data_IF_893097393487
#
_entry.id   IF_893097393487
#
_cell.length_a   1.000
_cell.length_b   1.000
_cell.length_c   1.000
_cell.angle_alpha   90.00
_cell.angle_beta   90.00
_cell.angle_gamma   90.00
#
_symmetry.space_group_name_H-M   'P 1'
#
loop_
_entity.id
_entity.type
_entity.pdbx_description
1 polymer ?
#
# COMPACT_ATOMS: atom_id res chain seq x y z
N UNK A 1 89.92 5.62 -14.02
CA UNK A 1 88.28 5.74 -12.86
C UNK A 1 87.80 6.78 -13.60
N UNK A 2 86.69 6.39 -13.86
CA UNK A 2 85.12 7.31 -14.36
C UNK A 2 84.23 6.60 -14.32
N UNK A 3 83.03 6.72 -12.76
CA UNK A 3 82.12 6.59 -12.24
C UNK A 3 80.86 6.39 -13.08
N UNK A 4 80.22 5.27 -13.28
CA UNK A 4 78.82 5.89 -14.92
C UNK A 4 78.08 5.74 -13.37
N UNK A 5 77.49 6.69 -12.99
CA UNK A 5 76.21 6.78 -12.50
C UNK A 5 75.19 6.60 -12.97
N UNK A 6 74.72 4.82 -13.22
CA UNK A 6 73.26 4.57 -13.66
C UNK A 6 72.21 5.27 -13.03
N UNK A 7 72.03 6.28 -13.51
CA UNK A 7 69.99 7.10 -13.08
C UNK A 7 69.50 5.77 -13.50
N UNK A 8 68.95 5.07 -12.59
CA UNK A 8 67.47 4.19 -12.46
C UNK A 8 66.27 4.96 -12.31
N UNK A 9 65.99 5.43 -13.30
CA UNK A 9 64.85 5.85 -14.27
C UNK A 9 63.42 4.98 -13.70
N UNK A 10 63.08 5.26 -11.96
CA UNK A 10 61.92 4.79 -11.24
C UNK A 10 60.66 5.50 -12.72
N UNK A 11 60.49 4.52 -13.26
CA UNK A 11 58.92 4.66 -13.84
C UNK A 11 57.69 4.14 -13.12
N UNK A 12 57.52 5.44 -12.03
CA UNK A 12 56.16 5.01 -11.44
C UNK A 12 54.94 4.71 -12.71
N UNK A 13 54.73 4.24 -12.76
CA UNK A 13 53.53 3.41 -13.54
C UNK A 13 52.78 3.54 -13.01
N UNK A 14 51.63 4.91 -13.19
CA UNK A 14 50.34 5.26 -12.73
C UNK A 14 49.30 4.21 -13.07
N UNK A 15 48.90 3.87 -11.49
CA UNK A 15 47.76 3.18 -12.22
C UNK A 15 46.13 3.33 -11.92
N UNK A 16 46.46 4.80 -12.72
CA UNK A 16 45.42 5.58 -13.04
C UNK A 16 43.89 4.83 -13.29
N UNK A 17 43.99 4.47 -14.34
CA UNK A 17 42.75 3.30 -14.82
C UNK A 17 42.22 2.38 -13.63
N UNK A 18 42.80 1.87 -12.69
CA UNK A 18 42.06 1.19 -11.90
C UNK A 18 40.87 2.00 -10.36
N UNK A 19 42.00 2.83 -10.38
CA UNK A 19 41.10 3.81 -9.60
C UNK A 19 40.06 4.38 -9.52
N UNK A 20 39.70 4.59 -10.86
CA UNK A 20 38.21 5.37 -11.49
C UNK A 20 37.42 4.05 -11.07
N UNK A 21 37.91 2.69 -12.28
CA UNK A 21 36.78 1.69 -11.98
C UNK A 21 36.46 1.43 -10.92
N UNK A 22 37.49 1.57 -9.64
CA UNK A 22 37.09 1.10 -8.01
C UNK A 22 35.62 2.19 -7.86
N UNK A 23 36.32 3.49 -8.17
CA UNK A 23 34.74 4.06 -7.68
C UNK A 23 33.77 4.37 -8.59
N UNK A 24 34.21 4.18 -9.89
CA UNK A 24 31.91 3.55 -10.58
C UNK A 24 31.88 2.71 -9.99
N UNK A 25 32.11 1.03 -9.75
CA UNK A 25 31.70 0.41 -9.09
C UNK A 25 31.24 0.74 -7.39
N UNK A 26 32.22 1.39 -6.89
CA UNK A 26 31.54 1.79 -5.11
C UNK A 26 30.35 2.48 -5.36
N UNK A 27 30.19 3.87 -6.68
CA UNK A 27 28.86 4.50 -6.94
C UNK A 27 27.53 3.68 -7.51
N UNK A 28 27.92 2.47 -8.61
CA UNK A 28 27.05 1.86 -8.68
C UNK A 28 26.31 0.60 -7.45
N UNK A 29 28.02 0.78 -6.47
CA UNK A 29 27.00 -0.60 -5.13
C UNK A 29 26.16 0.56 -4.30
N UNK A 30 26.62 1.85 -4.20
CA UNK A 30 25.82 2.46 -3.15
C UNK A 30 24.52 2.66 -4.05
N UNK A 31 24.02 2.98 -5.02
CA UNK A 31 22.54 3.17 -5.82
C UNK A 31 21.91 2.36 -5.75
N UNK A 32 22.62 0.60 -5.79
CA UNK A 32 21.79 -0.12 -5.96
C UNK A 32 21.20 -0.90 -4.68
N UNK A 33 21.92 -0.62 -3.44
CA UNK A 33 21.80 -1.28 -2.29
C UNK A 33 21.64 -0.37 -1.45
N UNK A 34 21.70 0.87 -1.38
CA UNK A 34 21.36 2.28 -0.52
C UNK A 34 20.02 3.01 -1.36
N UNK A 35 20.61 3.10 -2.30
CA UNK A 35 19.56 4.42 -3.04
C UNK A 35 18.10 3.80 -3.50
N UNK A 36 18.32 2.27 -3.88
CA UNK A 36 16.91 1.91 -4.88
C UNK A 36 15.81 1.48 -3.89
N UNK A 37 16.52 0.56 -2.70
CA UNK A 37 15.29 -0.14 -1.66
C UNK A 37 14.96 1.28 -0.90
N UNK A 38 15.69 2.52 -0.52
CA UNK A 38 15.22 3.54 0.36
C UNK A 38 14.02 4.36 -0.88
N UNK A 39 14.19 4.21 -2.02
CA UNK A 39 13.23 5.11 -3.42
C UNK A 39 12.30 3.74 -3.39
N UNK A 40 12.37 2.25 -3.00
CA UNK A 40 10.93 1.59 -3.32
C UNK A 40 10.44 1.85 -2.14
N UNK A 41 11.30 1.88 -1.13
CA UNK A 41 10.18 1.84 0.61
C UNK A 41 9.74 3.12 0.61
N UNK A 42 10.04 4.22 0.00
CA UNK A 42 9.13 5.40 0.44
C UNK A 42 8.27 5.25 -0.60
N UNK A 43 8.25 4.83 -2.05
CA UNK A 43 7.21 4.51 -3.07
C UNK A 43 6.04 3.77 -2.61
N UNK A 44 6.79 2.43 -1.94
CA UNK A 44 5.72 1.52 -1.19
C UNK A 44 4.58 2.09 -0.53
N UNK A 45 5.16 3.14 0.81
CA UNK A 45 4.46 4.00 1.58
C UNK A 45 3.64 4.48 0.95
N UNK A 46 4.05 5.71 0.09
CA UNK A 46 3.23 6.70 -0.70
C UNK A 46 2.25 5.71 -1.15
N UNK A 47 2.15 4.77 -1.99
CA UNK A 47 1.04 3.92 -2.59
C UNK A 47 0.04 3.56 -1.77
N UNK A 48 0.52 3.20 -0.94
CA UNK A 48 -0.33 2.75 0.15
C UNK A 48 -1.51 3.75 0.64
N UNK A 49 -0.56 4.79 1.24
CA UNK A 49 -1.33 5.60 2.08
C UNK A 49 -2.30 6.38 0.53
N UNK A 50 -2.50 6.16 -0.56
CA UNK A 50 -3.07 6.38 -1.49
C UNK A 50 -4.42 5.18 -1.57
N UNK A 51 -3.92 4.45 -1.49
CA UNK A 51 -5.22 3.24 -1.50
C UNK A 51 -5.77 3.70 -0.05
N UNK A 52 -5.36 3.49 1.13
CA UNK A 52 -5.88 3.45 2.46
C UNK A 52 -7.01 4.44 2.28
N UNK A 53 -6.73 5.97 1.67
CA UNK A 53 -7.43 6.87 1.58
C UNK A 53 -8.64 7.08 0.64
N UNK A 54 -8.28 6.12 -0.74
CA UNK A 54 -9.45 5.82 -1.64
C UNK A 54 -10.20 4.73 -0.91
N UNK A 55 -9.85 3.81 -0.01
CA UNK A 55 -10.85 2.67 0.78
C UNK A 55 -11.93 3.36 1.56
N UNK A 56 -10.90 4.59 2.51
CA UNK A 56 -11.75 5.43 3.56
C UNK A 56 -12.89 5.80 2.49
N UNK A 57 -12.66 6.56 1.72
CA UNK A 57 -13.86 7.93 1.21
C UNK A 57 -14.59 6.56 0.64
N UNK A 58 -14.29 5.69 0.03
CA UNK A 58 -15.19 5.00 -0.39
C UNK A 58 -16.37 4.40 0.97
N UNK A 59 -15.69 3.73 1.23
CA UNK A 59 -16.57 3.32 2.87
C UNK A 59 -17.46 4.67 3.46
N UNK A 60 -16.85 5.51 3.42
CA UNK A 60 -17.61 6.82 4.05
C UNK A 60 -18.56 7.05 3.21
N UNK A 61 -18.67 7.16 1.80
CA UNK A 61 -19.47 7.42 0.56
C UNK A 61 -20.23 6.40 0.48
N UNK A 62 -19.74 4.99 1.05
CA UNK A 62 -20.64 3.54 1.47
C UNK A 62 -21.63 4.08 2.42
N UNK A 63 -20.96 4.14 3.47
CA UNK A 63 -22.11 4.28 4.85
C UNK A 63 -22.80 5.66 4.88
N UNK A 64 -22.94 6.38 4.45
CA UNK A 64 -23.74 7.87 4.40
C UNK A 64 -24.65 7.39 3.43
N UNK A 65 -24.34 6.62 2.49
CA UNK A 65 -25.48 6.22 1.18
C UNK A 65 -26.59 5.49 1.64
N UNK A 66 -25.87 4.09 2.39
CA UNK A 66 -26.16 3.58 3.50
C UNK A 66 -27.73 4.19 4.43
N UNK A 67 -26.85 4.92 5.13
CA UNK A 67 -27.64 6.02 5.92
C UNK A 67 -28.82 6.64 5.57
N UNK A 68 -28.52 6.98 4.96
CA UNK A 68 -29.20 7.92 4.36
C UNK A 68 -30.90 7.19 3.78
N UNK A 69 -30.52 6.00 3.15
CA UNK A 69 -31.34 5.18 2.40
C UNK A 69 -32.15 4.64 3.63
N UNK A 70 -31.66 4.15 4.70
CA UNK A 70 -32.32 3.91 6.22
C UNK A 70 -32.96 4.57 6.71
N UNK A 71 -32.98 5.83 6.50
CA UNK A 71 -33.70 7.36 7.35
C UNK A 71 -34.69 7.49 6.35
N UNK A 72 -34.53 7.76 4.66
CA UNK A 72 -35.91 7.55 4.23
C UNK A 72 -36.57 6.42 4.31
N UNK A 73 -36.62 5.19 4.21
CA UNK A 73 -37.01 3.67 4.78
C UNK A 73 -38.13 4.02 5.62
N UNK A 74 -37.28 4.24 6.78
CA UNK A 74 -37.38 4.50 8.45
C UNK A 74 -38.54 5.27 8.84
N UNK A 75 -38.29 6.83 8.44
CA UNK A 75 -39.04 7.67 7.77
C UNK A 75 -40.85 7.21 7.64
N UNK A 76 -40.56 6.34 5.88
CA UNK A 76 -41.70 6.70 5.77
C UNK A 76 -42.24 4.90 6.37
N UNK A 77 -41.70 4.68 7.40
CA UNK A 77 -42.49 3.12 8.01
C UNK A 77 -42.25 3.01 9.33
N UNK A 78 -42.19 3.99 9.98
CA UNK A 78 -42.58 4.61 11.84
C UNK A 78 -42.00 3.94 12.41
N UNK A 79 -40.64 2.66 12.31
CA UNK A 79 -39.88 1.91 12.96
C UNK A 79 -38.46 2.24 12.66
N UNK A 80 -37.54 2.38 13.09
CA UNK A 80 -36.27 2.77 13.25
C UNK A 80 -35.83 1.67 14.39
N UNK A 81 -35.47 0.07 13.51
CA UNK A 81 -34.81 -1.00 14.15
C UNK A 81 -33.28 -0.62 12.69
N UNK A 82 -32.29 -0.32 13.16
CA UNK A 82 -31.23 -0.30 12.06
C UNK A 82 -31.31 -1.56 12.31
N UNK A 83 -31.27 -2.74 11.65
CA UNK A 83 -30.93 -3.78 11.30
C UNK A 83 -29.71 -4.24 10.29
N UNK A 84 -28.85 -5.04 11.63
CA UNK A 84 -27.37 -5.29 11.23
C UNK A 84 -27.66 -5.88 10.09
N UNK A 85 -27.36 -5.57 8.70
CA UNK A 85 -27.22 -5.92 7.47
C UNK A 85 -25.93 -5.56 6.73
N UNK A 86 -25.03 -6.71 7.44
CA UNK A 86 -23.66 -6.88 6.86
C UNK A 86 -23.67 -6.85 5.40
N UNK A 87 -24.90 -7.80 4.73
CA UNK A 87 -24.54 -7.99 3.57
C UNK A 87 -25.60 -6.73 2.72
N UNK A 88 -26.27 -5.47 3.29
CA UNK A 88 -26.43 -4.47 2.24
C UNK A 88 -25.39 -3.95 2.37
N UNK A 89 -24.65 -3.41 3.57
CA UNK A 89 -22.93 -3.07 3.36
C UNK A 89 -21.92 -3.35 2.61
N UNK A 90 -22.31 -4.74 2.23
CA UNK A 90 -20.92 -5.74 1.52
C UNK A 90 -21.13 -4.78 0.08
N UNK A 91 -22.50 -4.77 -0.24
CA UNK A 91 -22.90 -4.67 -1.70
C UNK A 91 -22.59 -3.38 -2.08
N UNK A 92 -22.64 -1.91 -1.15
CA UNK A 92 -22.56 -0.98 -1.42
C UNK A 92 -20.60 -0.98 -1.63
N UNK A 93 -20.05 -1.70 -0.56
CA UNK A 93 -18.57 -1.65 -0.60
C UNK A 93 -17.81 -1.89 -2.40
N UNK A 94 -18.70 -3.62 -2.59
CA UNK A 94 -18.38 -4.31 -4.13
C UNK A 94 -18.66 -3.11 -5.27
N UNK A 95 -20.46 -2.44 -4.90
CA UNK A 95 -19.95 -1.36 -5.85
C UNK A 95 -19.19 -0.19 -6.18
N UNK A 96 -19.30 0.35 -4.69
CA UNK A 96 -18.12 1.62 -4.84
C UNK A 96 -16.42 1.26 -5.30
N UNK A 97 -15.82 -0.29 -4.68
CA UNK A 97 -14.66 -0.29 -5.06
C UNK A 97 -14.60 -1.27 -6.03
N UNK A 98 -15.81 -1.19 -6.90
CA UNK A 98 -15.46 -2.52 -8.49
C UNK A 98 -15.03 -3.15 -8.08
N UNK A 99 -15.46 -4.28 -7.36
CA UNK A 99 -15.42 -6.05 -7.01
C UNK A 99 -16.13 -6.86 -7.58
N UNK A 100 -15.57 -8.16 -7.72
CA UNK A 100 -17.00 -9.31 -8.01
C UNK A 100 -17.25 -9.40 -6.95
N UNK A 101 -18.64 -10.11 -6.82
CA UNK A 101 -19.28 -11.21 -5.81
C UNK A 101 -18.31 -11.98 -5.12
N UNK A 102 -17.37 -12.28 -4.90
CA UNK A 102 -16.44 -12.95 -4.11
C UNK A 102 -15.55 -12.11 -3.44
N UNK A 103 -15.28 -10.87 -3.68
CA UNK A 103 -14.92 -9.35 -3.10
C UNK A 103 -13.52 -9.38 -3.70
N UNK A 104 -13.11 -10.22 -4.96
CA UNK A 104 -11.79 -10.09 -5.40
C UNK A 104 -12.09 -8.71 -6.53
N UNK A 105 -10.90 -8.03 -6.31
CA UNK A 105 -10.64 -6.80 -7.43
C UNK A 105 -11.13 -7.38 -9.38
N UNK A 106 -11.89 -6.15 -10.05
CA UNK A 106 -12.17 -6.37 -10.88
C UNK A 106 -11.09 -5.73 -12.06
N UNK A 107 -10.90 -5.68 -13.07
CA UNK A 107 -10.02 -5.27 -14.18
C UNK A 107 -10.15 -3.76 -13.98
N UNK A 108 -9.47 -2.70 -13.46
CA UNK A 108 -9.71 -1.38 -12.73
C UNK A 108 -10.44 -1.34 -12.04
N UNK A 109 -10.25 -2.24 -10.97
CA UNK A 109 -10.53 -1.78 -9.66
C UNK A 109 -8.96 -0.98 -8.85
N UNK A 110 -9.51 -0.01 -8.31
CA UNK A 110 -8.02 0.86 -7.32
C UNK A 110 -7.56 -0.32 -6.41
N UNK A 111 -7.97 -1.50 -6.59
CA UNK A 111 -7.70 -2.54 -5.54
C UNK A 111 -7.07 -3.36 -6.51
N UNK A 112 -5.03 -4.19 -6.29
CA UNK A 112 -4.82 -5.30 -6.58
C UNK A 112 -4.68 -6.57 -5.80
N UNK A 113 -5.62 -6.89 -5.24
CA UNK A 113 -6.15 -7.46 -4.49
C UNK A 113 -7.24 -8.21 -3.73
N UNK A 114 -7.85 -9.52 -2.89
CA UNK A 114 -8.83 -9.66 -2.67
C UNK A 114 -8.96 -8.66 -1.15
N UNK A 115 -10.12 -7.95 -1.12
CA UNK A 115 -11.03 -7.30 0.51
C UNK A 115 -11.69 -8.49 1.18
N UNK A 116 -11.15 -8.40 2.38
CA UNK A 116 -11.84 -9.49 3.25
C UNK A 116 -12.28 -8.26 4.57
N UNK A 117 -13.89 -8.09 4.79
CA UNK A 117 -14.04 -7.56 6.00
C UNK A 117 -14.27 -8.30 7.12
N UNK A 118 -13.20 -8.15 7.86
CA UNK A 118 -12.75 -8.61 9.41
C UNK A 118 -13.75 -8.23 10.40
N UNK A 119 -14.18 -6.84 10.48
CA UNK A 119 -14.98 -6.41 11.45
C UNK A 119 -15.63 -5.22 11.23
N UNK A 120 -17.22 -5.07 11.36
CA UNK A 120 -18.00 -4.28 12.00
C UNK A 120 -18.74 -3.88 12.82
N UNK A 121 -18.35 -2.39 13.50
CA UNK A 121 -18.91 -2.51 14.84
C UNK A 121 -20.21 -1.39 14.46
N UNK A 122 -20.95 -1.09 15.00
CA UNK A 122 -21.82 -0.09 14.53
C UNK A 122 -21.88 0.57 16.14
N UNK A 123 -21.39 1.98 16.45
CA UNK A 123 -21.79 2.48 17.40
C UNK A 123 -22.67 4.09 17.08
N UNK A 124 -23.03 4.41 18.88
CA UNK A 124 -24.10 4.81 18.31
C UNK A 124 -24.20 6.60 17.50
N UNK A 125 -23.08 6.88 17.02
CA UNK A 125 -22.47 7.97 15.95
C UNK A 125 -21.51 7.72 14.98
N UNK A 126 -21.17 6.39 14.95
CA UNK A 126 -20.21 5.94 14.17
C UNK A 126 -20.06 4.43 13.67
N UNK A 127 -19.75 4.36 12.31
CA UNK A 127 -19.19 3.02 12.00
C UNK A 127 -18.26 2.22 12.09
N UNK A 128 -17.34 1.62 12.49
CA UNK A 128 -16.13 1.28 12.89
C UNK A 128 -15.80 -0.18 11.56
N UNK A 129 -15.23 0.25 10.49
CA UNK A 129 -15.28 -0.97 9.73
C UNK A 129 -13.66 -1.55 9.72
N UNK A 130 -13.46 -2.94 10.15
CA UNK A 130 -11.69 -3.11 9.77
C UNK A 130 -12.08 -4.29 8.90
N UNK A 131 -11.07 -3.52 7.64
CA UNK A 131 -10.68 -4.88 6.75
C UNK A 131 -9.26 -5.04 6.16
N UNK A 132 -9.12 -6.45 5.83
CA UNK A 132 -7.90 -6.92 5.39
C UNK A 132 -7.80 -6.92 4.13
N UNK A 133 -7.21 -6.23 3.53
CA UNK A 133 -6.30 -5.97 1.94
C UNK A 133 -5.29 -6.64 1.69
N UNK A 134 -5.56 -7.74 0.81
CA UNK A 134 -4.01 -8.04 -0.04
C UNK A 134 -4.03 -7.31 -1.17
N UNK A 135 -2.59 -6.79 -1.01
CA UNK A 135 -1.23 -6.28 -2.18
C UNK A 135 -0.32 -6.83 -2.63
N UNK A 136 -0.12 -6.58 -3.96
CA UNK A 136 1.12 -7.26 -4.74
C UNK A 136 1.73 -6.53 -3.92
N UNK A 137 3.07 -6.81 -3.26
CA UNK A 137 4.27 -6.49 -2.90
C UNK A 137 5.36 -5.67 -3.86
N UNK A 138 5.83 -4.32 -3.80
CA UNK A 138 6.93 -3.86 -4.85
C UNK A 138 8.31 -5.04 -4.82
N UNK A 139 8.87 -5.04 -6.25
CA UNK A 139 9.84 -6.10 -6.97
C UNK A 139 10.83 -6.26 -5.51
N UNK A 140 11.38 -5.40 -4.93
CA UNK A 140 12.39 -5.13 -3.86
C UNK A 140 11.91 -6.37 -2.54
N UNK A 141 10.43 -6.19 -1.78
CA UNK A 141 9.94 -6.73 -0.81
C UNK A 141 9.50 -7.45 -1.44
N UNK A 142 8.76 -7.73 -2.96
CA UNK A 142 8.62 -9.53 -3.67
C UNK A 142 9.85 -10.21 -3.03
N UNK A 143 11.07 -10.18 -3.66
CA UNK A 143 11.97 -10.62 -3.11
C UNK A 143 12.28 -11.14 -1.88
N UNK A 144 12.15 -10.26 -1.20
CA UNK A 144 11.88 -10.42 0.70
C UNK A 144 10.88 -11.47 1.02
N UNK A 145 9.64 -10.75 0.41
CA UNK A 145 9.22 -12.04 0.96
C UNK A 145 9.03 -13.56 0.35
N UNK A 146 9.53 -13.60 -1.29
CA UNK A 146 9.88 -15.01 -1.23
C UNK A 146 10.79 -15.57 -0.66
N UNK A 147 12.08 -14.75 0.31
CA UNK A 147 12.74 -15.84 1.17
C UNK A 147 11.73 -15.80 2.35
N UNK A 148 11.00 -15.66 2.55
CA UNK A 148 10.41 -15.85 4.00
C UNK A 148 9.15 -16.70 3.57
N UNK A 149 9.08 -17.52 2.46
CA UNK A 149 7.53 -18.00 1.63
C UNK A 149 6.22 -17.69 1.78
N UNK A 150 6.21 -16.34 1.74
CA UNK A 150 5.10 -15.59 2.00
C UNK A 150 5.02 -14.63 0.32
N UNK A 151 3.75 -14.96 -0.03
CA UNK A 151 3.45 -14.38 -1.64
C UNK A 151 2.94 -13.13 -1.55
N UNK A 152 2.14 -12.79 -0.81
CA UNK A 152 0.92 -11.29 -0.20
C UNK A 152 1.08 -10.68 0.89
N UNK A 153 1.24 -9.26 0.94
CA UNK A 153 1.08 -8.64 1.84
C UNK A 153 -0.28 -8.58 2.37
N UNK A 154 -0.91 -8.64 3.65
CA UNK A 154 -1.93 -8.35 3.88
C UNK A 154 -2.08 -7.03 4.89
N UNK A 155 -2.79 -6.19 4.72
CA UNK A 155 -2.81 -4.71 5.40
C UNK A 155 -4.28 -4.84 5.91
N UNK A 156 -4.19 -4.33 7.05
CA UNK A 156 -5.39 -4.42 7.95
C UNK A 156 -5.61 -2.66 7.76
N UNK A 157 -6.78 -2.11 7.60
CA UNK A 157 -6.97 -0.97 7.32
C UNK A 157 -8.68 -0.73 8.58
N UNK A 158 -8.31 -0.37 9.28
CA UNK A 158 -9.42 0.74 10.37
C UNK A 158 -10.11 1.78 9.58
N UNK A 159 -11.28 1.85 9.42
CA UNK A 159 -12.09 3.12 9.15
C UNK A 159 -13.35 3.60 10.03
N UNK A 160 -13.26 4.31 10.82
CA UNK A 160 -13.89 5.07 11.77
C UNK A 160 -15.06 5.61 10.81
N UNK A 161 -15.55 5.57 10.24
CA UNK A 161 -17.04 6.73 9.49
C UNK A 161 -18.15 7.13 10.82
N UNK A 162 -17.73 8.91 11.08
CA UNK A 162 -18.75 9.68 11.78
C UNK A 162 -20.46 9.33 11.05
N UNK A 163 -20.99 9.27 11.68
CA UNK A 163 -22.41 8.87 10.63
C UNK A 163 -23.43 11.12 10.68
N UNK A 164 -23.74 11.21 9.90
CA UNK A 164 -24.57 12.39 10.08
C UNK A 164 -25.82 11.73 10.73
N UNK A 165 -25.69 12.70 12.61
CA UNK A 165 -26.64 12.71 13.35
C UNK A 165 -27.30 13.69 12.96
N UNK A 166 -29.08 13.70 12.55
CA UNK A 166 -29.64 15.05 11.83
C UNK A 166 -30.23 15.44 13.81
N UNK A 167 -29.67 16.52 13.83
CA UNK A 167 -30.00 17.55 14.87
C UNK A 167 -31.48 18.07 14.60
#
# INVERSE_FOLDING_TARGET
>A
MKNIVFQKKLSIKSSFGGMEITIIFLYLFIIIFVIFPLFTYIYEKMYFSIIENEIRNTLEVSLTSLYKEYNIKNLSKGNLKIKNDKDELEQYIKLNLNLKDDMSSKENSILFGDINIVDIEYGLKNVNIVLDIRIEPFIYRKVLMKMIDKSELVVRINVKVDMPINN
#
